data_IF_742406165232
#
_entry.id   IF_742406165232
#
_cell.length_a   1.000
_cell.length_b   1.000
_cell.length_c   1.000
_cell.angle_alpha   90.00
_cell.angle_beta   90.00
_cell.angle_gamma   90.00
#
_symmetry.space_group_name_H-M   'P 1'
#
loop_
_entity.id
_entity.type
_entity.pdbx_description
1 polymer ?
#
# COMPACT_ATOMS: atom_id res chain seq x y z
N UNK A 1 3.42 1.84 -12.52
CA UNK A 1 2.22 0.99 -11.66
C UNK A 1 1.72 1.96 -10.61
N UNK A 2 0.38 1.55 -10.42
CA UNK A 2 -0.31 1.80 -9.36
C UNK A 2 -0.62 0.77 -8.38
N UNK A 3 0.03 1.39 -7.46
CA UNK A 3 0.23 0.09 -6.11
C UNK A 3 -0.60 0.95 -4.79
N UNK A 4 -1.26 0.01 -4.20
CA UNK A 4 -1.97 0.13 -2.94
C UNK A 4 -0.92 -0.10 -1.70
N UNK A 5 -0.29 1.09 -0.75
CA UNK A 5 0.52 0.83 0.31
C UNK A 5 -0.31 0.82 1.16
N UNK A 6 -0.84 -0.28 1.70
CA UNK A 6 -1.93 -0.67 2.75
C UNK A 6 -1.04 0.00 3.83
N UNK A 7 -1.64 -0.66 5.47
CA UNK A 7 -1.70 0.18 6.36
C UNK A 7 -0.98 -1.17 7.21
N UNK A 8 -0.14 -0.53 8.69
CA UNK A 8 0.22 -0.68 9.88
C UNK A 8 1.86 -0.89 9.80
N UNK A 9 2.86 -2.12 10.83
CA UNK A 9 3.79 -1.70 11.37
C UNK A 9 5.06 -2.24 9.98
N UNK A 10 4.30 -3.43 9.93
CA UNK A 10 4.68 -4.13 8.42
C UNK A 10 5.11 -3.52 7.15
N UNK A 11 3.86 -2.59 6.78
CA UNK A 11 3.93 -1.95 5.40
C UNK A 11 4.75 -0.92 5.52
N UNK A 12 4.96 -0.68 6.38
CA UNK A 12 6.10 0.54 6.51
C UNK A 12 7.53 0.30 6.11
N UNK A 13 7.83 -0.91 6.59
CA UNK A 13 9.06 -1.83 5.67
C UNK A 13 9.12 -1.57 3.88
N UNK A 14 7.89 -2.13 3.53
CA UNK A 14 7.62 -1.77 2.45
C UNK A 14 7.92 -0.40 1.53
N UNK A 15 7.19 0.43 2.09
CA UNK A 15 7.72 1.86 2.27
C UNK A 15 9.24 2.39 1.97
N UNK A 16 9.75 1.94 3.30
CA UNK A 16 11.01 2.58 3.07
C UNK A 16 11.99 2.02 1.97
N UNK A 17 11.81 0.46 1.93
CA UNK A 17 12.57 -0.03 0.31
C UNK A 17 11.91 0.34 -0.62
N UNK A 18 10.55 0.87 -0.77
CA UNK A 18 10.21 1.41 -1.87
C UNK A 18 10.90 2.79 -2.53
N UNK A 19 10.91 3.66 -1.33
CA UNK A 19 11.70 4.98 -1.27
C UNK A 19 12.71 4.77 -1.83
N UNK A 20 13.83 3.98 -1.27
CA UNK A 20 14.81 3.63 -2.12
C UNK A 20 15.09 2.98 -3.25
N UNK A 21 14.13 2.20 -3.53
CA UNK A 21 14.81 1.98 -4.91
C UNK A 21 14.00 3.11 -6.13
N UNK A 22 12.97 3.44 -5.91
CA UNK A 22 12.42 4.89 -6.35
C UNK A 22 14.28 6.09 -6.48
N UNK A 23 14.13 6.26 -4.95
CA UNK A 23 15.30 7.09 -5.25
C UNK A 23 16.87 6.38 -6.42
N UNK A 24 17.56 5.13 -5.78
CA UNK A 24 18.26 4.28 -6.86
C UNK A 24 17.44 4.31 -8.38
N UNK A 25 16.45 4.91 -8.80
CA UNK A 25 16.68 5.15 -9.96
C UNK A 25 16.23 2.69 -10.44
N UNK A 26 15.88 2.65 -9.69
CA UNK A 26 15.93 0.81 -10.04
C UNK A 26 14.24 0.41 -10.46
N UNK A 27 13.44 0.85 -9.79
CA UNK A 27 11.98 0.97 -10.18
C UNK A 27 11.72 2.39 -10.34
N UNK A 28 10.49 3.02 -11.36
CA UNK A 28 10.19 4.07 -11.73
C UNK A 28 8.45 4.09 -12.33
N UNK A 29 8.41 4.99 -12.63
CA UNK A 29 6.76 5.24 -12.91
C UNK A 29 5.97 4.68 -11.59
N UNK A 30 6.30 4.38 -10.77
CA UNK A 30 4.95 4.03 -9.39
C UNK A 30 4.33 5.37 -8.68
N UNK A 31 3.08 5.49 -8.75
CA UNK A 31 2.02 5.90 -8.16
C UNK A 31 1.66 5.01 -6.86
N UNK A 32 1.62 5.76 -5.70
CA UNK A 32 1.39 4.81 -4.59
C UNK A 32 -0.02 5.59 -4.33
N UNK A 33 -1.53 4.47 -3.83
CA UNK A 33 -2.48 5.19 -3.42
C UNK A 33 -2.06 4.45 -1.99
N UNK A 34 -2.72 5.82 -1.16
CA UNK A 34 -2.58 6.31 0.28
C UNK A 34 -3.16 6.75 0.50
N UNK A 35 -4.27 6.91 2.03
CA UNK A 35 -5.20 6.92 2.82
C UNK A 35 -5.07 8.07 3.47
N UNK A 36 -4.09 8.25 4.46
CA UNK A 36 -3.14 9.22 5.47
C UNK A 36 -2.34 9.95 5.11
N UNK A 37 -1.69 11.18 4.75
CA UNK A 37 -0.94 11.46 4.28
C UNK A 37 0.78 10.98 5.63
N UNK A 38 0.79 9.80 5.36
CA UNK A 38 2.17 8.57 5.87
C UNK A 38 2.99 9.80 5.80
N UNK A 39 3.60 10.42 7.15
CA UNK A 39 4.45 11.20 6.92
C UNK A 39 6.12 10.64 6.26
N UNK A 40 6.36 9.48 6.43
CA UNK A 40 7.26 8.38 5.46
C UNK A 40 7.11 8.45 3.99
N UNK A 41 6.05 8.56 4.19
CA UNK A 41 5.54 8.21 2.10
C UNK A 41 5.99 9.72 1.59
N UNK A 42 5.54 10.77 2.07
CA UNK A 42 5.87 12.11 2.12
C UNK A 42 7.78 12.41 1.86
N UNK A 43 7.92 12.36 3.17
CA UNK A 43 9.60 12.23 3.11
C UNK A 43 10.38 11.07 2.40
N UNK A 44 9.77 10.30 1.57
CA UNK A 44 10.57 9.68 0.76
C UNK A 44 9.98 10.10 -0.70
N UNK A 45 9.51 11.45 -1.13
CA UNK A 45 8.92 11.55 -2.10
C UNK A 45 8.55 10.61 -3.19
N UNK A 46 7.83 9.50 -2.53
CA UNK A 46 7.11 8.44 -3.47
C UNK A 46 5.69 9.47 -4.22
N UNK A 47 5.29 9.46 -5.53
CA UNK A 47 4.13 9.37 -5.76
C UNK A 47 2.95 9.41 -5.30
N UNK A 48 2.02 10.15 -5.10
CA UNK A 48 0.26 9.58 -4.74
C UNK A 48 -0.63 10.43 -5.45
N UNK A 49 -1.43 9.24 -5.24
CA UNK A 49 -2.74 9.54 -6.20
C UNK A 49 -4.00 8.79 -5.03
N UNK A 50 -5.24 8.75 -5.81
CA UNK A 50 -6.44 8.08 -5.04
C UNK A 50 -7.15 7.43 -6.11
N UNK A 51 -8.12 6.56 -5.48
CA UNK A 51 -8.48 5.48 -5.98
C UNK A 51 -9.71 6.03 -7.05
N UNK A 52 -9.91 7.13 -6.83
CA UNK A 52 -11.15 7.72 -7.53
C UNK A 52 -10.36 7.80 -8.70
N UNK A 53 -9.05 8.87 -8.80
CA UNK A 53 -8.06 8.97 -10.13
C UNK A 53 -7.57 7.60 -10.42
N UNK A 54 -7.41 6.90 -10.12
CA UNK A 54 -7.02 5.66 -10.13
C UNK A 54 -7.83 3.85 -9.88
N UNK A 55 -9.00 3.71 -10.37
CA UNK A 55 -9.66 2.46 -10.06
C UNK A 55 -9.30 1.56 -10.39
N UNK A 56 -8.64 1.30 -10.58
CA UNK A 56 -7.65 -0.52 -11.54
C UNK A 56 -6.52 -0.10 -10.71
N UNK A 57 -5.96 -1.00 -9.95
CA UNK A 57 -4.65 -1.27 -9.26
C UNK A 57 -3.58 -2.14 -9.86
N UNK A 58 -2.19 -2.14 -9.92
CA UNK A 58 -1.80 -2.95 -10.36
C UNK A 58 -1.11 -3.84 -9.58
N UNK A 59 -1.24 -3.86 -7.86
CA UNK A 59 -0.77 -4.40 -7.10
C UNK A 59 -1.13 -3.81 -5.50
N UNK A 60 -1.15 -4.72 -5.00
CA UNK A 60 -1.77 -4.16 -3.25
C UNK A 60 -0.79 -4.81 -2.58
N UNK A 61 -0.38 -4.37 -1.25
CA UNK A 61 0.71 -4.96 -0.88
C UNK A 61 0.03 -4.30 1.23
N UNK A 62 -0.27 -5.34 1.82
CA UNK A 62 -0.76 -5.03 2.55
C UNK A 62 -0.62 -5.83 3.88
N UNK A 63 -0.51 -5.70 5.22
CA UNK A 63 -0.31 -6.82 6.43
C UNK A 63 -1.64 -7.62 6.55
N UNK A 64 -1.34 -8.41 7.51
CA UNK A 64 -2.61 -9.73 8.12
C UNK A 64 -2.34 -9.86 9.28
N UNK A 65 -3.45 -9.82 10.30
CA UNK A 65 -3.12 -10.10 11.97
C UNK A 65 -3.06 -11.55 11.69
N UNK A 66 -4.09 -12.75 10.97
CA UNK A 66 -3.70 -13.85 10.78
C UNK A 66 -3.98 -14.28 9.88
N UNK A 67 -3.23 -15.33 9.52
CA UNK A 67 -3.22 -16.39 7.71
C UNK A 67 -3.39 -17.49 8.12
N UNK A 68 -4.41 -18.29 7.28
CA UNK A 68 -4.70 -19.92 7.41
C UNK A 68 -3.62 -20.30 6.19
N UNK A 69 -3.14 -21.84 6.50
CA UNK A 69 -2.70 -22.35 5.17
C UNK A 69 -3.54 -22.08 3.80
N UNK A 70 -4.54 -21.91 3.71
CA UNK A 70 -5.49 -21.76 2.29
C UNK A 70 -5.19 -20.15 2.20
N UNK A 71 -4.98 -19.34 2.92
CA UNK A 71 -4.59 -17.57 2.39
C UNK A 71 -5.52 -17.08 2.94
N UNK A 72 -6.46 -17.61 3.09
CA UNK A 72 -7.91 -16.65 4.13
C UNK A 72 -6.95 -15.69 5.05
N UNK A 73 -7.56 -14.46 4.85
CA UNK A 73 -6.76 -13.70 6.20
C UNK A 73 -7.80 -13.08 7.07
N UNK A 74 -7.48 -12.54 8.34
CA UNK A 74 -7.86 -11.85 9.31
C UNK A 74 -7.27 -10.52 9.04
N UNK A 75 -8.24 -9.64 9.25
CA UNK A 75 -7.46 -8.78 9.12
C UNK A 75 -8.35 -7.79 9.70
N UNK A 76 -7.81 -6.07 9.83
CA UNK A 76 -8.59 -5.11 10.62
C UNK A 76 -8.68 -4.65 12.47
N UNK A 77 -7.45 -5.69 12.82
CA UNK A 77 -6.94 -5.13 14.12
C UNK A 77 -6.87 -3.31 14.61
N UNK A 78 -6.55 -2.65 13.35
CA UNK A 78 -5.95 -1.27 13.42
C UNK A 78 -7.03 0.01 13.03
N UNK A 79 -8.59 -1.23 12.70
CA UNK A 79 -9.42 -0.25 12.60
C UNK A 79 -10.04 -0.05 10.77
N UNK A 80 -8.97 -0.26 10.19
CA UNK A 80 -8.89 0.12 8.21
C UNK A 80 -9.57 -0.82 7.47
N UNK A 81 -10.11 -2.06 8.14
CA UNK A 81 -10.60 -3.30 7.37
C UNK A 81 -11.71 -2.89 6.03
N UNK A 82 -12.67 -1.98 6.28
CA UNK A 82 -13.65 -1.63 5.37
C UNK A 82 -13.15 -1.12 4.26
N UNK A 83 -11.65 -0.24 4.60
CA UNK A 83 -11.40 0.54 3.08
C UNK A 83 -10.28 -0.74 2.56
N UNK A 84 -9.33 -1.12 3.91
CA UNK A 84 -8.64 -2.20 3.19
C UNK A 84 -9.04 -2.83 1.85
N UNK A 85 -10.27 -3.68 2.45
CA UNK A 85 -11.24 -4.37 1.33
C UNK A 85 -11.37 -3.83 0.35
N UNK A 86 -12.06 -2.29 -0.13
CA UNK A 86 -12.50 -1.53 -0.76
C UNK A 86 -11.13 -1.44 -1.77
N UNK A 87 -9.70 -0.94 -1.47
CA UNK A 87 -8.84 -1.21 -2.34
C UNK A 87 -8.12 -2.12 -2.53
N UNK A 88 -8.41 -3.13 -1.79
CA UNK A 88 -7.74 -4.59 -2.40
C UNK A 88 -8.54 -5.07 -3.71
N UNK A 89 -9.55 -4.82 -3.13
CA UNK A 89 -10.78 -5.12 -4.46
C UNK A 89 -10.47 -4.83 -5.31
N UNK A 90 -10.11 -3.28 -5.71
CA UNK A 90 -9.53 -2.55 -6.47
C UNK A 90 -8.26 -3.37 -7.69
N UNK A 91 -7.52 -4.60 -7.08
CA UNK A 91 -6.54 -4.99 -7.72
C UNK A 91 -6.72 -6.35 -8.49
#
# INVERSE_FOLDING_TARGET
MIIDLGSGSTVKHVVDLLGELLQSGKVHNIIGIFENTHQQVISLRIPLSNLDDYPILDLAIDGADEVDPHLNLVKGCCGYLLRERIVEGAC
#
